data_IF_257302936710
#
_entry.id   IF_257302936710
#
_cell.length_a   1.000
_cell.length_b   1.000
_cell.length_c   1.000
_cell.angle_alpha   90.00
_cell.angle_beta   90.00
_cell.angle_gamma   90.00
#
_symmetry.space_group_name_H-M   'P 1'
#
loop_
_entity.id
_entity.type
_entity.pdbx_description
1 polymer ?
#
# COMPACT_ATOMS: atom_id res chain seq x y z
N UNK A 1 -12.03 -10.76 7.48
CA UNK A 1 -11.29 -10.38 5.92
C UNK A 1 -9.65 -9.94 6.45
N UNK A 2 -8.65 -10.88 5.46
CA UNK A 2 -7.55 -10.37 5.78
C UNK A 2 -6.55 -9.79 4.92
N UNK A 3 -5.23 -8.16 5.48
CA UNK A 3 -5.16 -7.47 3.94
C UNK A 3 -4.89 -8.12 3.13
N UNK A 4 -4.14 -9.12 3.45
CA UNK A 4 -3.30 -10.29 1.86
C UNK A 4 -4.50 -10.43 0.85
N UNK A 5 -5.90 -10.66 1.16
CA UNK A 5 -6.75 -10.50 0.40
C UNK A 5 -7.28 -9.26 -0.30
N UNK A 6 -7.43 -8.33 0.48
CA UNK A 6 -7.56 -7.18 -0.19
C UNK A 6 -6.35 -6.62 -1.19
N UNK A 7 -5.55 -7.12 -0.43
CA UNK A 7 -4.06 -6.62 -1.84
C UNK A 7 -4.13 -7.32 -2.55
N UNK A 8 -4.60 -8.73 -2.37
CA UNK A 8 -4.23 -9.61 -3.30
C UNK A 8 -2.99 -10.23 -3.58
N UNK A 9 -2.38 -10.28 -2.04
CA UNK A 9 -1.23 -10.91 -1.58
C UNK A 9 -1.29 -12.19 -0.87
N UNK A 10 -2.44 -13.05 -0.83
CA UNK A 10 -2.95 -14.35 -0.52
C UNK A 10 -1.79 -15.64 -0.59
N UNK A 11 -0.60 -15.32 -1.49
CA UNK A 11 0.19 -16.78 -1.91
C UNK A 11 1.46 -15.80 -1.24
N UNK A 12 1.55 -14.82 -0.52
CA UNK A 12 2.22 -14.19 0.09
C UNK A 12 2.78 -14.90 1.50
N UNK A 13 4.17 -15.18 1.79
CA UNK A 13 4.64 -15.63 2.58
C UNK A 13 4.95 -14.66 3.77
N UNK A 14 4.75 -13.70 3.02
CA UNK A 14 4.48 -12.05 4.62
C UNK A 14 3.27 -12.42 5.17
N UNK A 15 3.35 -12.07 6.59
CA UNK A 15 2.34 -11.86 7.49
C UNK A 15 1.69 -10.15 7.31
N UNK A 16 0.16 -9.94 7.77
CA UNK A 16 0.03 -9.19 7.77
C UNK A 16 0.48 -7.65 7.73
N UNK A 17 1.44 -7.84 9.16
CA UNK A 17 2.55 -6.95 9.92
C UNK A 17 3.14 -6.42 8.97
N UNK A 18 4.20 -7.51 7.93
CA UNK A 18 5.57 -6.89 7.61
C UNK A 18 4.85 -6.50 6.50
N UNK A 19 3.89 -7.04 5.44
CA UNK A 19 3.23 -6.16 4.18
C UNK A 19 2.58 -5.01 5.07
N UNK A 20 2.25 -5.14 5.90
CA UNK A 20 1.79 -3.00 6.32
C UNK A 20 3.35 -2.18 6.86
N UNK A 21 4.56 -3.44 7.47
CA UNK A 21 6.29 -2.80 7.75
C UNK A 21 6.27 -2.20 6.18
N UNK A 22 6.33 -2.80 5.49
CA UNK A 22 6.69 -2.69 3.61
C UNK A 22 5.88 -1.34 3.13
N UNK A 23 4.94 -0.86 3.49
CA UNK A 23 3.95 0.07 2.90
C UNK A 23 4.28 1.54 4.09
N UNK A 24 4.45 0.76 4.86
CA UNK A 24 5.03 2.58 6.21
C UNK A 24 6.13 2.35 5.36
N UNK A 25 7.17 1.91 5.41
CA UNK A 25 8.61 2.12 4.81
C UNK A 25 8.47 2.76 3.64
N UNK A 26 7.56 2.45 2.38
CA UNK A 26 7.51 3.12 1.30
C UNK A 26 6.96 4.35 1.44
N UNK A 27 6.22 4.57 2.07
CA UNK A 27 5.30 6.00 2.47
C UNK A 27 6.58 6.63 2.97
N UNK A 28 7.08 6.58 4.06
CA UNK A 28 7.95 7.16 4.68
C UNK A 28 9.52 7.86 3.77
N UNK A 29 9.72 6.73 2.67
CA UNK A 29 10.94 7.14 1.37
C UNK A 29 9.61 7.66 0.60
N UNK A 30 8.56 8.31 0.77
CA UNK A 30 7.82 9.30 -0.24
C UNK A 30 7.86 8.26 -1.41
N UNK A 31 7.89 6.82 -1.64
CA UNK A 31 7.25 6.30 -2.47
C UNK A 31 5.64 6.30 -3.07
N UNK A 32 5.63 6.49 -3.79
CA UNK A 32 3.91 6.28 -5.16
C UNK A 32 3.29 5.18 -4.83
N UNK A 33 4.69 4.07 -4.86
CA UNK A 33 4.04 2.81 -5.37
C UNK A 33 4.89 1.49 -4.41
N UNK A 34 4.63 0.35 -4.09
CA UNK A 34 5.47 -0.81 -3.57
C UNK A 34 4.50 -2.18 -4.12
N UNK A 35 6.05 -2.13 -4.79
CA UNK A 35 5.35 -3.80 -5.71
C UNK A 35 6.03 -5.18 -4.61
N UNK A 36 5.22 -5.95 -4.47
CA UNK A 36 5.28 -7.22 -3.82
C UNK A 36 5.46 -8.65 -5.32
N UNK A 37 6.36 -8.85 -5.45
CA UNK A 37 6.54 -10.15 -6.28
C UNK A 37 6.52 -11.38 -5.49
N UNK A 38 5.60 -12.38 -5.64
CA UNK A 38 4.75 -13.79 -5.65
C UNK A 38 5.41 -14.84 -6.35
N UNK A 39 6.31 -15.07 -6.72
CA UNK A 39 6.56 -16.14 -7.56
C UNK A 39 7.12 -15.68 -8.83
N UNK A 40 6.09 -15.54 -9.53
CA UNK A 40 5.97 -14.91 -11.08
C UNK A 40 4.59 -13.96 -11.55
N UNK A 41 4.52 -13.75 -10.46
CA UNK A 41 3.22 -13.04 -9.88
C UNK A 41 3.74 -11.27 -9.22
N UNK A 42 3.47 -10.63 -9.86
CA UNK A 42 3.68 -9.00 -9.22
C UNK A 42 2.18 -8.27 -8.89
N UNK A 43 2.63 -7.61 -7.73
CA UNK A 43 1.25 -6.70 -7.14
C UNK A 43 1.72 -5.55 -6.65
N UNK A 44 1.45 -4.90 -7.30
CA UNK A 44 1.22 -3.17 -7.05
C UNK A 44 0.66 -2.47 -6.15
N UNK A 45 1.18 -2.12 -5.23
CA UNK A 45 0.57 -1.45 -4.01
C UNK A 45 0.56 0.26 -4.01
N UNK A 46 -0.30 0.91 -4.58
CA UNK A 46 -0.32 2.35 -4.61
C UNK A 46 -0.21 3.04 -3.14
N UNK A 47 0.53 3.57 -2.68
CA UNK A 47 0.46 4.59 -1.52
C UNK A 47 0.30 6.09 -2.16
N UNK A 48 -1.59 6.40 -1.62
CA UNK A 48 -1.85 7.57 -2.05
C UNK A 48 -1.86 8.05 -0.85
N UNK A 49 -1.09 9.30 -0.55
CA UNK A 49 -1.19 10.14 0.53
C UNK A 49 -2.39 11.14 0.27
N UNK A 50 -3.30 11.04 0.84
CA UNK A 50 -4.59 11.70 1.56
C UNK A 50 -3.97 12.96 1.68
N UNK A 51 -3.95 13.87 0.92
CA UNK A 51 -3.98 15.13 1.20
C UNK A 51 -4.73 16.11 2.07
N UNK A 52 -5.18 16.10 3.00
CA UNK A 52 -6.30 16.60 3.88
C UNK A 52 -6.72 17.73 3.16
N UNK A 53 -5.15 18.68 2.72
CA UNK A 53 -5.40 20.19 2.28
C UNK A 53 -6.18 20.61 1.08
N UNK A 54 -6.34 19.59 0.23
CA UNK A 54 -7.12 20.00 -0.76
C UNK A 54 -8.40 19.71 -0.89
N UNK A 55 -9.23 18.95 0.30
CA UNK A 55 -10.65 18.86 0.36
C UNK A 55 -11.62 19.95 0.61
N UNK A 56 -10.25 21.18 1.67
CA UNK A 56 -11.04 22.46 2.28
C UNK A 56 -10.84 23.45 1.16
N UNK A 57 -10.93 23.55 -0.06
CA UNK A 57 -10.89 24.41 -1.29
C UNK A 57 -12.10 24.86 -1.93
N UNK A 58 -13.10 24.04 -1.62
CA UNK A 58 -14.17 24.41 -3.10
C UNK A 58 -15.55 24.56 -1.88
N UNK A 59 -15.46 25.05 -0.38
CA UNK A 59 -16.57 25.53 0.52
C UNK A 59 -16.53 27.30 0.36
N UNK A 60 -16.06 28.14 -0.31
CA UNK A 60 -15.48 29.09 -0.42
C UNK A 60 -16.48 30.16 -1.44
#
# INVERSE_FOLDING_TARGET
>A
MSLKMLLGLEASTLSDVEIMKKIDEGLRQSLDEVEFVIGTKRVTVRIHKVHPKRVIKNLS
#
